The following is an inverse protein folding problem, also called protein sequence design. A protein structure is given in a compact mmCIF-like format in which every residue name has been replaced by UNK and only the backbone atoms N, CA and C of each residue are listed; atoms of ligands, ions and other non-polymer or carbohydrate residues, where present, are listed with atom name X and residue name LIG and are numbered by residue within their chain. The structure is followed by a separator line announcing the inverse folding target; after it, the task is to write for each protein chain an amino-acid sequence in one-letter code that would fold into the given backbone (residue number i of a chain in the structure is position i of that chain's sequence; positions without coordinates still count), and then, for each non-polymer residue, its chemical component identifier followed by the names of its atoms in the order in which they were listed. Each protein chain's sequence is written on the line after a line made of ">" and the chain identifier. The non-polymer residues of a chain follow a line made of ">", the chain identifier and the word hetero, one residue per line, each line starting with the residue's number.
data_IF_057534954527
#
_entry.id   IF_057534954527
#
_cell.length_a   1.000
_cell.length_b   1.000
_cell.length_c   1.000
_cell.angle_alpha   90.00
_cell.angle_beta   90.00
_cell.angle_gamma   90.00
#
_symmetry.space_group_name_H-M   'P 1'
#
loop_
_entity.id
_entity.type
_entity.pdbx_description
1 polymer ?
#
# COMPACT_ATOMS: atom_id res chain seq x y z
N UNK A 1 23.75 3.90 27.23
CA UNK A 1 24.45 2.58 26.71
C UNK A 1 24.25 1.38 26.25
N UNK A 2 23.12 0.43 25.32
CA UNK A 2 23.00 0.92 24.10
C UNK A 2 21.92 0.41 23.40
N UNK A 3 20.89 0.63 22.89
CA UNK A 3 19.90 0.70 22.17
C UNK A 3 19.68 -0.77 21.59
N UNK A 4 19.24 -1.29 21.23
CA UNK A 4 18.40 -2.33 20.39
C UNK A 4 17.37 -2.47 20.44
N UNK A 5 16.72 -1.46 19.34
CA UNK A 5 15.80 -1.74 18.49
C UNK A 5 15.11 -3.46 18.13
N UNK A 6 14.64 -4.63 18.51
CA UNK A 6 14.14 -5.54 17.18
C UNK A 6 13.66 -4.86 16.05
N UNK A 7 14.39 -4.71 14.92
CA UNK A 7 13.67 -4.25 13.70
C UNK A 7 12.81 -5.73 13.25
N UNK A 8 11.32 -5.72 13.50
CA UNK A 8 10.84 -6.45 12.63
C UNK A 8 10.64 -6.33 10.79
N UNK A 9 11.92 -6.30 10.32
CA UNK A 9 11.68 -6.67 8.88
C UNK A 9 10.87 -7.50 8.53
N UNK A 10 9.49 -6.76 7.67
CA UNK A 10 8.80 -7.23 7.22
C UNK A 10 8.95 -8.76 6.14
N UNK A 11 8.18 -10.05 6.14
CA UNK A 11 8.62 -11.35 5.26
C UNK A 11 8.06 -10.63 3.45
N UNK A 12 8.91 -9.70 3.11
CA UNK A 12 9.13 -9.83 1.63
C UNK A 12 9.15 -11.36 1.35
N UNK A 13 7.82 -11.98 0.82
CA UNK A 13 8.07 -13.13 0.00
C UNK A 13 9.77 -14.01 -0.54
N UNK A 14 10.00 -14.98 -0.19
CA UNK A 14 11.15 -15.90 -0.29
C UNK A 14 11.63 -15.08 -1.82
N UNK A 15 12.54 -15.16 -1.81
CA UNK A 15 13.54 -14.53 -3.18
C UNK A 15 14.37 -14.18 -2.78
N UNK A 16 16.24 -13.79 -2.40
CA UNK A 16 16.63 -13.40 -2.83
C UNK A 16 17.02 -13.33 -4.35
N UNK A 17 16.86 -12.65 -4.62
CA UNK A 17 17.28 -11.85 -5.92
C UNK A 17 18.04 -10.66 -5.79
N UNK A 18 19.01 -10.00 -6.94
CA UNK A 18 19.64 -8.53 -6.02
C UNK A 18 18.33 -7.49 -6.53
N UNK A 19 17.51 -7.34 -7.05
CA UNK A 19 16.38 -6.15 -7.09
C UNK A 19 16.58 -5.64 -5.55
N UNK A 20 16.62 -6.44 -4.37
CA UNK A 20 16.25 -5.69 -3.37
C UNK A 20 17.40 -4.40 -2.69
N UNK A 21 18.46 -4.26 -3.69
CA UNK A 21 19.43 -3.15 -3.17
C UNK A 21 18.86 -1.86 -4.03
N UNK A 22 18.42 -1.99 -5.21
CA UNK A 22 17.68 -0.80 -5.93
C UNK A 22 16.63 0.02 -5.35
N UNK A 23 15.88 -0.50 -4.43
CA UNK A 23 14.69 -0.19 -3.74
C UNK A 23 14.54 0.68 -2.46
N UNK A 24 16.23 0.47 -1.59
CA UNK A 24 16.35 0.60 -0.61
C UNK A 24 16.33 2.26 -0.49
N UNK A 25 16.87 2.42 -1.30
CA UNK A 25 16.83 3.88 -1.35
C UNK A 25 15.24 4.64 -1.52
N UNK A 26 14.66 4.28 -2.25
CA UNK A 26 13.35 4.80 -2.80
C UNK A 26 12.25 4.15 -1.76
N UNK A 27 12.53 3.62 -0.70
CA UNK A 27 11.74 3.09 0.54
C UNK A 27 11.43 3.73 0.87
N UNK A 28 11.92 4.59 1.99
CA UNK A 28 11.70 5.65 2.64
C UNK A 28 11.05 6.89 2.12
N UNK A 29 11.10 7.31 0.82
CA UNK A 29 10.21 8.45 0.04
C UNK A 29 8.87 7.96 -0.19
N UNK A 30 8.54 6.46 -0.22
CA UNK A 30 6.98 5.78 -0.24
C UNK A 30 6.53 5.21 0.97
N UNK A 31 7.42 4.77 1.59
CA UNK A 31 6.79 4.37 2.68
C UNK A 31 6.45 5.37 4.00
N UNK A 32 7.20 6.47 3.87
CA UNK A 32 6.93 7.33 4.82
C UNK A 32 6.55 8.85 4.40
N UNK A 33 6.29 9.14 3.23
CA UNK A 33 5.82 10.30 2.86
C UNK A 33 4.44 9.99 2.13
N UNK A 34 3.80 9.61 1.02
CA UNK A 34 3.11 9.01 0.35
C UNK A 34 2.23 9.38 1.48
N UNK A 35 0.85 9.79 1.18
CA UNK A 35 -0.63 9.72 1.97
C UNK A 35 -0.49 9.91 3.32
N UNK A 36 0.24 10.08 4.06
CA UNK A 36 0.56 9.56 5.42
C UNK A 36 -0.07 11.32 6.45
N UNK A 37 -1.41 11.13 6.76
CA UNK A 37 -2.18 12.39 7.50
C UNK A 37 -3.02 12.23 6.32
N UNK A 38 -3.08 13.13 5.59
CA UNK A 38 -3.98 12.73 4.01
C UNK A 38 -3.71 12.89 2.49
N UNK A 39 -4.46 12.78 1.62
CA UNK A 39 -3.70 12.43 0.13
C UNK A 39 -3.68 13.75 -0.56
N UNK A 40 -4.36 14.73 0.19
CA UNK A 40 -4.54 16.24 -0.35
C UNK A 40 -2.77 16.39 -0.21
N UNK A 41 -2.50 16.47 0.77
CA UNK A 41 -0.97 17.19 1.12
C UNK A 41 0.13 16.00 0.80
N UNK A 42 -0.08 15.13 0.17
CA UNK A 42 1.26 14.31 0.46
C UNK A 42 1.09 13.25 -0.62
N UNK A 43 0.82 13.84 -1.51
CA UNK A 43 0.55 13.39 -2.85
C UNK A 43 1.74 13.05 -3.56
N UNK A 44 1.68 11.72 -4.45
CA UNK A 44 3.33 11.27 -5.45
C UNK A 44 3.87 12.39 -5.95
N UNK A 45 3.56 13.55 -6.84
CA UNK A 45 3.87 14.49 -7.28
C UNK A 45 4.92 15.19 -7.15
N UNK A 46 5.00 15.43 -5.21
CA UNK A 46 6.00 15.98 -4.23
C UNK A 46 7.44 14.86 -4.72
N UNK A 47 6.87 13.33 -4.68
CA UNK A 47 8.15 12.39 -4.86
C UNK A 47 8.66 11.97 -5.66
N UNK A 48 7.89 11.90 -7.17
CA UNK A 48 8.39 11.64 -8.60
C UNK A 48 9.60 12.18 -8.78
N UNK A 49 9.74 13.80 -8.50
CA UNK A 49 11.08 14.48 -9.13
C UNK A 49 12.58 13.44 -8.46
N UNK A 50 12.23 13.46 -7.26
CA UNK A 50 13.49 12.38 -6.94
C UNK A 50 13.56 11.01 -7.58
N UNK A 51 12.15 10.24 -7.74
CA UNK A 51 12.51 9.56 -8.43
C UNK A 51 12.94 9.24 -10.01
N UNK A 52 12.83 10.10 -10.54
CA UNK A 52 13.32 10.35 -11.96
C UNK A 52 14.64 11.03 -11.77
N UNK A 53 15.02 11.88 -10.98
CA UNK A 53 16.74 12.20 -10.79
C UNK A 53 17.54 10.72 -10.79
N UNK A 54 17.13 9.68 -9.91
CA UNK A 54 17.37 8.29 -9.63
C UNK A 54 17.94 7.72 -10.56
N UNK A 55 16.06 7.37 -11.05
CA UNK A 55 16.07 6.71 -12.33
C UNK A 55 17.34 7.09 -13.48
N UNK A 56 17.35 8.42 -13.79
CA UNK A 56 18.27 8.75 -14.82
C UNK A 56 19.74 8.55 -14.31
N UNK A 57 20.16 8.85 -12.98
CA UNK A 57 21.47 8.46 -12.88
C UNK A 57 21.98 6.57 -13.09
N UNK A 58 20.54 6.22 -12.94
CA UNK A 58 20.84 4.31 -12.68
C UNK A 58 20.68 4.24 -14.41
N UNK A 59 20.09 5.02 -15.25
CA UNK A 59 20.13 4.76 -16.82
C UNK A 59 21.37 4.73 -17.52
N UNK A 60 22.30 6.18 -16.53
CA UNK A 60 23.52 6.49 -17.12
C UNK A 60 24.42 5.55 -16.76
N UNK A 61 24.41 4.78 -15.84
CA UNK A 61 25.24 3.88 -15.46
C UNK A 61 25.46 2.47 -15.56
N UNK A 62 24.51 1.90 -16.58
CA UNK A 62 23.70 0.81 -17.04
C UNK A 62 23.86 0.41 -18.58
N UNK A 63 24.43 -0.34 -19.04
CA UNK A 63 24.58 -0.75 -20.49
C UNK A 63 23.08 -0.72 -20.78
N UNK A 64 22.88 -0.31 -22.50
CA UNK A 64 21.50 0.09 -23.06
C UNK A 64 20.87 -1.44 -22.89
N UNK A 65 21.58 -2.78 -22.90
CA UNK A 65 21.21 -3.69 -22.95
C UNK A 65 20.65 -4.29 -21.86
N UNK A 66 20.81 -4.00 -20.67
CA UNK A 66 20.09 -4.29 -19.16
C UNK A 66 19.33 -3.01 -19.16
N UNK A 67 19.38 -1.87 -19.37
CA UNK A 67 18.21 -0.68 -19.05
C UNK A 67 17.13 -1.25 -18.92
N UNK A 68 16.38 -1.75 -19.75
CA UNK A 68 14.92 -2.32 -19.50
C UNK A 68 14.36 -3.07 -18.37
N UNK A 69 15.48 -4.13 -18.37
CA UNK A 69 15.80 -5.16 -17.08
C UNK A 69 15.96 -4.63 -15.84
N UNK A 70 16.58 -3.43 -15.54
CA UNK A 70 16.69 -2.51 -14.27
C UNK A 70 15.47 -1.69 -14.04
N UNK A 71 14.86 -1.69 -15.42
CA UNK A 71 13.96 0.03 -14.95
C UNK A 71 12.70 -1.00 -15.02
N UNK A 72 12.03 -1.57 -15.63
CA UNK A 72 11.48 -2.69 -15.16
C UNK A 72 11.16 -3.49 -13.85
N UNK A 73 12.49 -3.51 -13.11
CA UNK A 73 12.50 -3.96 -11.76
C UNK A 73 12.02 -2.95 -10.83
N UNK A 74 12.89 -1.84 -10.95
CA UNK A 74 12.46 -0.90 -10.81
C UNK A 74 10.79 -0.45 -10.26
N UNK A 75 9.95 -0.41 -11.42
CA UNK A 75 8.57 -0.24 -11.79
C UNK A 75 7.89 -0.81 -10.86
N UNK A 76 8.04 -2.44 -11.06
CA UNK A 76 7.31 -3.46 -9.67
C UNK A 76 7.48 -3.33 -8.58
N UNK A 77 8.76 -2.60 -8.00
CA UNK A 77 9.18 -2.50 -6.87
C UNK A 77 8.52 -0.88 -6.40
N UNK A 78 8.32 -0.19 -7.22
CA UNK A 78 7.65 1.01 -7.05
C UNK A 78 6.11 0.82 -6.86
N UNK A 79 5.31 -0.03 -7.83
CA UNK A 79 4.21 -0.53 -7.83
C UNK A 79 3.34 -1.44 -6.42
N UNK A 80 4.59 -2.26 -6.43
CA UNK A 80 4.41 -3.01 -5.28
C UNK A 80 4.51 -1.95 -3.34
N UNK A 81 4.96 -1.06 -3.59
CA UNK A 81 5.43 0.04 -2.61
C UNK A 81 3.79 0.60 -2.59
N UNK A 82 3.59 1.02 -3.63
CA UNK A 82 2.25 2.23 -3.71
C UNK A 82 0.96 1.39 -2.86
N UNK A 83 1.37 0.12 -3.47
CA UNK A 83 -0.19 -1.47 -3.21
C UNK A 83 0.10 -1.35 -1.35
N UNK A 84 1.62 -1.52 -0.88
CA UNK A 84 1.79 -1.68 0.76
C UNK A 84 1.02 -0.49 1.23
N UNK A 85 1.36 0.72 0.45
CA UNK A 85 1.31 1.89 1.29
C UNK A 85 -0.25 1.96 1.36
N UNK A 86 -0.58 1.12 0.81
CA UNK A 86 -2.39 1.54 0.34
C UNK A 86 -3.18 0.54 1.37
N UNK A 87 -2.20 -1.01 1.45
CA UNK A 87 -3.18 -2.12 2.58
C UNK A 87 -2.27 -2.06 3.56
N UNK A 88 -0.97 -1.85 3.81
CA UNK A 88 0.05 -2.04 5.03
C UNK A 88 0.53 -0.58 5.23
N UNK A 89 0.18 0.61 5.07
CA UNK A 89 0.65 1.72 5.26
C UNK A 89 0.16 2.15 6.71
N UNK A 90 -0.26 1.49 8.00
CA UNK A 90 -0.39 2.06 8.94
C UNK A 90 -1.23 3.17 9.34
N UNK A 91 -1.77 3.62 10.64
CA UNK A 91 -2.61 4.11 11.26
C UNK A 91 -3.04 5.07 10.76
N UNK A 92 -1.61 5.63 10.35
CA UNK A 92 -1.99 7.50 10.01
C UNK A 92 -2.64 7.76 8.70
N UNK A 93 -2.83 6.02 7.76
CA UNK A 93 -3.29 6.51 6.54
C UNK A 93 -5.24 5.74 6.78
N UNK A 94 -5.48 6.65 5.73
CA UNK A 94 -6.96 6.46 5.65
C UNK A 94 -7.53 6.97 5.04
N UNK A 95 -8.16 6.25 4.01
CA UNK A 95 -9.09 6.77 2.76
C UNK A 95 -10.23 6.89 2.56
N UNK A 96 -10.91 8.32 2.28
CA UNK A 96 -12.08 8.20 2.14
C UNK A 96 -12.56 8.43 0.32
N UNK A 97 -13.56 8.34 0.23
CA UNK A 97 -14.26 8.03 -1.81
C UNK A 97 -13.52 9.30 -2.44
N UNK A 98 -13.57 10.75 -1.39
CA UNK A 98 -13.05 11.62 -2.45
C UNK A 98 -11.76 11.57 -2.43
N UNK A 99 -10.82 10.88 -1.75
CA UNK A 99 -9.58 10.57 -2.02
C UNK A 99 -9.01 9.60 -3.25
N UNK A 100 -9.82 9.08 -3.66
CA UNK A 100 -9.58 7.69 -4.51
C UNK A 100 -9.46 8.64 -6.11
N UNK A 101 -10.11 9.31 -6.72
CA UNK A 101 -9.77 10.30 -8.06
C UNK A 101 -7.72 10.38 -7.51
N UNK A 102 -7.65 11.05 -6.62
CA UNK A 102 -6.23 11.69 -6.66
C UNK A 102 -5.27 10.60 -6.23
N UNK A 103 -5.63 8.96 -6.05
CA UNK A 103 -5.09 8.39 -5.75
C UNK A 103 -4.71 7.09 -6.69
N UNK A 104 -5.85 7.26 -8.17
CA UNK A 104 -5.46 7.04 -9.52
C UNK A 104 -5.09 8.08 -10.11
N UNK A 105 -4.97 9.39 -10.06
CA UNK A 105 -4.11 10.44 -11.08
C UNK A 105 -2.66 10.15 -10.05
N UNK A 106 -2.15 9.63 -9.03
CA UNK A 106 -1.13 9.73 -8.75
C UNK A 106 -0.49 8.06 -8.89
N UNK A 107 -2.01 6.98 -9.18
CA UNK A 107 -0.81 5.63 -9.75
C UNK A 107 -0.62 5.94 -11.45
N UNK A 108 -1.76 6.66 -12.27
CA UNK A 108 -0.99 7.17 -13.18
C UNK A 108 0.09 7.96 -13.63
N UNK A 109 0.43 9.31 -12.96
CA UNK A 109 1.68 9.39 -13.23
C UNK A 109 2.69 8.36 -12.90
N UNK A 110 2.71 7.53 -11.91
CA UNK A 110 3.65 6.51 -11.76
C UNK A 110 4.02 5.92 -12.95
N UNK A 111 3.07 5.78 -13.62
CA UNK A 111 2.65 4.43 -14.84
C UNK A 111 3.63 5.28 -15.61
N UNK A 112 3.04 6.26 -15.95
CA UNK A 112 3.55 7.54 -16.81
C UNK A 112 4.90 7.79 -16.72
N UNK A 113 5.55 8.07 -15.68
CA UNK A 113 6.92 8.32 -15.13
C UNK A 113 7.76 7.10 -15.92
N UNK A 114 7.05 5.67 -15.87
CA UNK A 114 7.82 4.38 -16.39
C UNK A 114 7.68 4.17 -17.51
N UNK A 115 6.98 4.82 -18.32
CA UNK A 115 6.43 4.78 -19.86
C UNK A 115 7.34 5.89 -20.65
N UNK A 116 7.79 6.87 -19.52
CA UNK A 116 8.50 8.49 -20.17
C UNK A 116 8.20 8.86 -21.78
N UNK A 117 7.03 9.17 -21.86
CA UNK A 117 6.50 9.41 -23.07
C UNK A 117 6.59 8.87 -24.64
N UNK A 118 7.36 7.30 -24.00
CA UNK A 118 7.12 6.00 -24.85
C UNK A 118 8.69 5.73 -25.25
N UNK A 119 9.77 6.48 -24.38
CA UNK A 119 11.30 6.39 -24.24
C UNK A 119 11.59 5.31 -23.20
N UNK A 120 10.88 5.26 -22.57
CA UNK A 120 10.65 4.09 -21.25
C UNK A 120 10.49 2.42 -21.44
N UNK A 121 9.89 1.90 -20.96
CA UNK A 121 9.11 1.05 -20.60
C UNK A 121 7.68 0.61 -22.04
N UNK A 122 7.62 -0.44 -22.95
CA UNK A 122 5.92 -0.22 -23.03
C UNK A 122 5.28 -0.07 -21.95
N UNK A 123 4.04 0.49 -22.88
CA UNK A 123 2.98 1.53 -22.05
C UNK A 123 2.20 -0.07 -21.56
N UNK A 124 1.96 -1.26 -22.69
CA UNK A 124 1.22 -2.21 -22.59
C UNK A 124 1.47 -3.46 -20.77
N UNK A 125 3.10 -3.17 -21.16
CA UNK A 125 4.03 -3.67 -20.36
C UNK A 125 3.57 -3.36 -18.98
N UNK A 126 4.13 -2.07 -18.20
CA UNK A 126 3.65 -1.29 -17.20
C UNK A 126 2.22 -1.21 -17.33
N UNK A 127 1.16 -1.38 -17.51
CA UNK A 127 0.02 -1.43 -17.28
C UNK A 127 -0.59 -2.97 -16.92
N UNK A 128 -0.14 -3.82 -17.41
CA UNK A 128 0.07 -4.97 -16.96
C UNK A 128 0.40 -5.16 -15.44
N UNK A 129 1.61 -4.53 -14.93
CA UNK A 129 2.64 -4.57 -13.63
C UNK A 129 1.39 -3.80 -12.63
N UNK A 130 0.83 -2.81 -13.37
CA UNK A 130 -0.39 -1.90 -12.87
C UNK A 130 -1.02 -2.86 -12.40
N UNK A 131 -2.38 -3.65 -12.81
CA UNK A 131 -3.36 -4.74 -12.74
C UNK A 131 -3.82 -4.44 -11.41
N UNK A 132 -2.86 -5.03 -10.71
CA UNK A 132 -3.15 -5.35 -8.93
C UNK A 132 -3.40 -3.99 -8.35
N UNK A 133 -2.49 -2.95 -8.49
CA UNK A 133 -2.98 -1.31 -7.41
C UNK A 133 -4.38 -1.07 -8.21
N UNK A 134 -4.25 -1.24 -9.89
CA UNK A 134 -5.54 -0.71 -9.98
C UNK A 134 -7.09 -1.56 -9.54
N UNK A 135 -6.87 -2.61 -9.23
CA UNK A 135 -7.60 -3.29 -8.40
C UNK A 135 -8.13 -2.96 -6.89
N UNK A 136 -7.11 -2.44 -6.07
CA UNK A 136 -7.07 -2.36 -5.01
C UNK A 136 -7.79 -1.08 -4.78
N UNK A 137 -7.47 0.27 -5.96
CA UNK A 137 -8.18 1.52 -5.55
C UNK A 137 -9.08 1.12 -5.70
N UNK A 138 -9.72 -0.07 -7.21
CA UNK A 138 -11.63 -0.27 -7.07
C UNK A 138 -12.31 -1.33 -6.28
N UNK A 139 -11.30 -1.50 -5.18
CA UNK A 139 -12.10 -1.88 -4.17
C UNK A 139 -12.45 -0.63 -3.14
N UNK A 140 -10.98 0.20 -3.29
CA UNK A 140 -11.43 1.83 -2.29
C UNK A 140 -12.71 2.42 -2.72
N UNK A 141 -12.61 2.33 -4.07
CA UNK A 141 -14.05 3.24 -4.78
C UNK A 141 -15.53 2.18 -4.17
N UNK A 142 -15.07 1.28 -3.85
CA UNK A 142 -16.62 0.40 -4.03
C UNK A 142 -17.45 0.79 -2.31
N UNK A 143 -18.89 0.91 -2.40
CA UNK A 143 -19.28 0.82 -1.13
C UNK A 143 -18.81 0.04 0.94
N UNK A 144 -18.95 0.84 1.20
CA UNK A 144 -18.67 0.07 2.35
C UNK A 144 -19.56 -1.40 2.46
N UNK A 145 -20.19 -1.70 2.34
CA UNK A 145 -21.39 -2.47 2.46
C UNK A 145 -20.69 -4.00 1.49
N UNK A 146 -20.93 -3.21 0.01
CA UNK A 146 -20.14 -4.54 -0.44
C UNK A 146 -18.85 -4.76 -0.15
N UNK A 147 -18.06 -4.06 0.09
CA UNK A 147 -16.59 -4.48 0.51
C UNK A 147 -16.72 -5.63 1.62
N UNK A 148 -17.49 -5.30 2.42
CA UNK A 148 -17.96 -5.89 3.71
C UNK A 148 -18.38 -7.52 3.43
N UNK A 149 -19.60 -7.36 2.22
CA UNK A 149 -20.35 -8.59 1.89
C UNK A 149 -19.18 -9.21 1.07
N UNK A 150 -18.52 -9.12 0.39
CA UNK A 150 -17.59 -9.72 -0.02
C UNK A 150 -16.42 -10.53 0.70
N UNK A 151 -16.27 -9.46 2.14
CA UNK A 151 -15.04 -10.40 2.64
C UNK A 151 -16.05 -11.52 3.97
N UNK A 152 -17.02 -11.57 3.83
CA UNK A 152 -18.12 -12.35 4.42
C UNK A 152 -17.75 -13.60 3.63
N UNK A 153 -18.19 -13.37 2.50
CA UNK A 153 -18.42 -14.51 1.13
C UNK A 153 -17.03 -15.38 1.48
N UNK A 154 -15.96 -14.48 1.28
CA UNK A 154 -14.86 -14.92 1.26
C UNK A 154 -13.93 -15.33 2.23
N UNK A 155 -14.89 -15.26 3.44
CA UNK A 155 -14.29 -16.19 5.11
C UNK A 155 -15.02 -17.44 5.08
N UNK A 156 -15.92 -17.42 4.83
CA UNK A 156 -16.93 -18.74 4.51
C UNK A 156 -16.39 -19.87 3.63
N UNK A 157 -15.73 -19.13 2.38
CA UNK A 157 -15.00 -20.56 1.61
C UNK A 157 -13.90 -21.02 1.99
N UNK A 158 -13.16 -20.08 3.02
CA UNK A 158 -12.14 -20.30 4.06
C UNK A 158 -12.58 -21.52 5.15
N UNK A 159 -13.59 -21.59 5.45
CA UNK A 159 -14.20 -22.70 6.61
C UNK A 159 -14.50 -23.61 6.04
N UNK A 160 -15.48 -23.18 4.54
CA UNK A 160 -15.29 -24.68 4.46
C UNK A 160 -14.86 -25.48 3.26
N UNK A 161 -13.25 -25.19 3.29
CA UNK A 161 -11.96 -25.80 2.98
C UNK A 161 -11.72 -25.94 1.52
N UNK A 162 -12.87 -25.30 0.90
CA UNK A 162 -12.78 -24.79 -0.68
C UNK A 162 -11.33 -24.27 -1.28
N UNK A 163 -10.78 -23.89 -0.40
CA UNK A 163 -9.61 -22.67 -0.98
C UNK A 163 -8.40 -23.60 -1.11
N UNK A 164 -8.18 -23.79 -3.00
CA UNK A 164 -6.92 -23.85 -3.42
C UNK A 164 -5.70 -22.91 -2.56
N UNK A 165 -5.16 -23.66 -1.49
CA UNK A 165 -4.11 -22.94 -0.45
C UNK A 165 -3.26 -22.24 -2.16
N UNK A 166 -2.97 -20.77 -2.40
CA UNK A 166 -1.83 -19.87 -2.75
C UNK A 166 -1.37 -19.15 -1.21
N UNK A 167 -0.76 -19.82 -0.17
CA UNK A 167 -0.12 -19.49 0.97
C UNK A 167 0.72 -18.28 0.56
N UNK A 168 0.59 -17.26 0.14
CA UNK A 168 1.86 -15.93 0.31
C UNK A 168 1.51 -15.02 -0.88
N UNK A 169 0.24 -14.97 -1.62
CA UNK A 169 0.00 -13.83 -2.85
C UNK A 169 -1.10 -13.30 -2.33
N UNK A 170 -0.87 -12.01 -2.45
CA UNK A 170 -2.37 -10.86 -1.97
C UNK A 170 -3.02 -11.48 -3.66
N UNK A 171 -4.22 -11.65 -3.65
CA UNK A 171 -4.90 -12.40 -4.44
C UNK A 171 -6.13 -11.20 -4.00
N UNK A 172 -6.90 -10.62 -4.73
CA UNK A 172 -8.23 -9.63 -5.47
C UNK A 172 -9.10 -10.64 -4.50
N UNK A 173 -9.80 -9.97 -3.61
CA UNK A 173 -10.88 -10.46 -3.33
C UNK A 173 -10.68 -11.58 -2.24
N UNK A 174 -9.28 -11.69 -1.65
CA UNK A 174 -8.77 -12.71 -0.57
C UNK A 174 -9.34 -11.95 0.83
N UNK A 175 -9.38 -12.45 1.87
CA UNK A 175 -10.19 -12.20 2.65
C UNK A 175 -9.53 -11.17 4.07
N UNK A 176 -7.87 -11.61 3.64
CA UNK A 176 -6.76 -10.12 4.25
C UNK A 176 -7.21 -9.00 3.62
N UNK A 177 -6.82 -9.46 1.96
CA UNK A 177 -6.88 -8.15 1.24
C UNK A 177 -8.21 -7.24 1.91
N UNK A 178 -9.82 -7.42 1.57
CA UNK A 178 -10.72 -7.35 2.17
C UNK A 178 -10.47 -6.50 3.42
N UNK A 179 -9.68 -7.44 4.33
CA UNK A 179 -9.58 -6.95 5.82
C UNK A 179 -8.64 -5.01 5.79
N UNK A 180 -8.04 -5.34 4.67
CA UNK A 180 -6.72 -4.63 4.87
C UNK A 180 -7.40 -3.34 4.31
N UNK A 181 -7.80 -3.66 3.36
CA UNK A 181 -9.26 -2.38 2.66
C UNK A 181 -9.98 -1.39 3.75
N UNK A 182 -10.96 -2.53 4.62
CA UNK A 182 -11.61 -2.13 5.21
C UNK A 182 -10.91 -1.31 6.45
N UNK A 183 -9.65 -1.63 6.84
CA UNK A 183 -8.84 -0.74 7.50
C UNK A 183 -8.76 0.39 7.60
N UNK A 184 -8.06 0.72 6.44
CA UNK A 184 -7.83 1.58 5.91
C UNK A 184 -8.43 2.69 5.23
N UNK A 185 -9.91 2.17 4.97
CA UNK A 185 -11.01 2.70 4.30
C UNK A 185 -11.83 3.67 5.60
N UNK A 186 -11.57 5.08 5.66
CA UNK A 186 -11.87 5.95 6.61
C UNK A 186 -13.66 5.94 6.54
N UNK A 187 -14.09 5.33 7.18
CA UNK A 187 -15.81 5.44 6.79
C UNK A 187 -16.12 4.44 8.35
N UNK A 188 -16.92 4.93 8.60
CA UNK A 188 -18.33 4.43 10.03
C UNK A 188 -18.47 3.21 10.16
N UNK A 189 -19.11 2.68 8.98
CA UNK A 189 -19.49 1.65 8.83
C UNK A 189 -18.33 0.38 8.99
N UNK A 190 -17.34 0.46 8.36
CA UNK A 190 -15.82 -0.04 8.29
C UNK A 190 -15.62 -0.31 9.39
N UNK A 191 -15.70 0.90 10.20
CA UNK A 191 -14.63 0.99 11.50
C UNK A 191 -15.63 -0.35 12.41
N UNK A 192 -17.27 0.09 12.24
CA UNK A 192 -17.90 -0.76 13.06
C UNK A 192 -17.75 -1.82 12.94
N UNK A 193 -18.25 -2.69 11.88
CA UNK A 193 -18.04 -4.05 11.39
C UNK A 193 -16.34 -4.64 11.96
N UNK A 194 -15.68 -4.07 11.85
CA UNK A 194 -14.21 -4.47 12.01
C UNK A 194 -14.32 -4.88 13.61
N UNK A 195 -14.52 -3.72 14.64
CA UNK A 195 -14.73 -3.73 15.99
C UNK A 195 -15.50 -4.56 16.36
N UNK A 196 -16.57 -5.22 15.94
CA UNK A 196 -17.67 -6.03 16.49
C UNK A 196 -17.17 -7.39 15.94
N UNK A 197 -16.51 -7.55 14.57
CA UNK A 197 -16.40 -9.29 13.90
C UNK A 197 -14.87 -9.32 14.84
N UNK A 198 -13.67 -8.74 14.90
CA UNK A 198 -12.55 -8.80 15.38
C UNK A 198 -12.42 -8.70 17.44
N UNK A 199 -13.86 -8.17 17.96
CA UNK A 199 -13.46 -7.95 18.84
C UNK A 199 -12.35 -7.21 19.58
N UNK A 200 -12.29 -5.87 18.93
CA UNK A 200 -11.28 -5.08 19.11
C UNK A 200 -11.79 -3.84 19.93
N UNK A 201 -10.71 -3.88 21.03
CA UNK A 201 -11.07 -2.78 21.60
C UNK A 201 -11.39 -1.24 21.91
N UNK A 202 -12.67 -0.66 23.01
CA UNK A 202 -12.90 0.56 22.25
C UNK A 202 -11.55 1.62 22.18
N UNK A 203 -10.73 2.22 21.02
CA UNK A 203 -10.69 3.19 20.99
C UNK A 203 -10.19 4.10 22.42
N UNK A 204 -9.12 3.83 23.52
CA UNK A 204 -9.19 4.69 24.80
C UNK A 204 -8.99 6.10 23.95
N UNK A 205 -9.79 7.03 24.22
CA UNK A 205 -9.28 8.49 24.57
C UNK A 205 -8.31 8.19 25.38
N UNK A 206 -7.36 8.70 24.94
CA UNK A 206 -6.05 9.69 25.89
C UNK A 206 -6.54 10.85 26.30
N UNK A 207 -6.21 11.03 27.57
CA UNK A 207 -7.08 12.76 28.25
C UNK A 207 -6.04 13.22 27.34
N UNK A 208 -7.02 14.84 27.23
CA UNK A 208 -6.28 16.17 26.93
C UNK A 208 -5.18 16.02 28.11
N UNK A 209 -3.70 16.30 27.48
CA UNK A 209 -3.01 16.89 28.03
C UNK A 209 -2.80 18.42 27.40
N UNK A 210 -2.86 19.01 27.98
CA UNK A 210 -2.82 21.02 27.28
C UNK A 210 -1.20 20.80 26.62
N UNK A 211 -0.62 20.84 25.56
CA UNK A 211 0.04 21.42 24.97
C UNK A 211 0.99 20.39 23.76
N UNK A 212 0.06 20.95 22.12
CA UNK A 212 0.83 21.00 21.29
C UNK A 212 -0.30 20.72 20.44
N UNK A 213 -0.99 21.80 19.77
CA UNK A 213 -1.98 21.79 18.79
C UNK A 213 -1.39 20.95 17.54
N UNK A 214 -1.87 19.29 17.32
CA UNK A 214 -2.15 18.92 15.65
C UNK A 214 -3.52 18.54 15.55
N UNK A 215 -4.55 19.03 14.54
CA UNK A 215 -5.83 18.48 14.47
C UNK A 215 -5.67 17.10 14.01
N UNK A 216 -5.93 16.10 15.12
CA UNK A 216 -5.70 14.60 14.62
C UNK A 216 -7.04 13.93 14.60
N UNK A 217 -7.05 13.80 13.39
CA UNK A 217 -8.88 13.29 12.80
C UNK A 217 -8.60 11.53 13.63
N UNK A 218 -9.63 11.54 15.10
CA UNK A 218 -9.94 10.43 15.24
C UNK A 218 -10.12 9.25 14.70
N UNK A 219 -9.33 8.12 14.41
CA UNK A 219 -9.78 6.92 14.50
C UNK A 219 -8.31 6.16 14.01
N UNK A 220 -8.63 4.57 14.18
CA UNK A 220 -7.52 4.04 13.88
C UNK A 220 -6.55 4.00 14.49
N UNK A 221 -6.36 3.13 15.74
CA UNK A 221 -5.60 2.02 16.12
C UNK A 221 -5.80 0.79 16.14
N UNK A 222 -5.37 0.17 14.54
CA UNK A 222 -5.57 -0.79 13.82
C UNK A 222 -4.07 -2.05 13.49
N UNK A 223 -3.59 -1.32 14.27
CA UNK A 223 -2.49 -2.26 14.06
C UNK A 223 -2.82 -4.03 14.68
N UNK A 224 -3.42 -4.52 13.36
CA UNK A 224 -3.66 -6.08 13.39
C UNK A 224 -2.51 -6.77 13.10
N UNK A 225 -1.63 -6.70 14.59
CA UNK A 225 -0.39 -7.68 14.72
C UNK A 225 -1.24 -9.11 14.94
N UNK A 226 -0.83 -9.94 13.86
CA UNK A 226 -1.42 -11.30 13.81
C UNK A 226 -0.73 -12.18 15.37
N UNK A 227 -1.36 -12.50 16.63
CA UNK A 227 -0.92 -13.34 17.38
C UNK A 227 -0.35 -14.40 17.12
N UNK A 228 1.20 -14.87 17.14
CA UNK A 228 1.29 -16.31 16.32
C UNK A 228 0.99 -16.92 17.76
N UNK A 229 0.21 -17.97 17.72
CA UNK A 229 0.66 -18.86 19.09
C UNK A 229 1.82 -19.67 18.40
#
# INVERSE_FOLDING_TARGET
>A
MIHGSVRNIMPFSKGMDGTKVVFWDLRDSFLFRLYRGNVEDARLDSILPHVDTVLDQICDLIDDALRDLVVLSICKAALEAFVWVLLDGGPSRAFSDSDIPMMEDDLNMLKDLFVADGEGLPRSLVQKKAEFAEQILSLFALQTGTVIQMLMTASEHISTGLDSRKHGRLCLGDAQTLVRVLCHKKDREASKFLKRQYQLPMSSGYFFIPQLDYPETQCFNLVLVPKRY
#
